data_IF_932155249599
#
_entry.id   IF_932155249599
#
_cell.length_a   1.000
_cell.length_b   1.000
_cell.length_c   1.000
_cell.angle_alpha   90.00
_cell.angle_beta   90.00
_cell.angle_gamma   90.00
#
_symmetry.space_group_name_H-M   'P 1'
#
loop_
_entity.id
_entity.type
_entity.pdbx_description
1 polymer ?
#
# COMPACT_ATOMS: atom_id res chain seq x y z
N UNK A 1 -20.53 -24.73 -3.71
CA UNK A 1 -20.46 -24.42 -2.45
C UNK A 1 -20.76 -22.61 -2.22
N UNK A 2 -21.88 -22.31 -1.26
CA UNK A 2 -21.68 -21.07 -1.13
C UNK A 2 -20.81 -20.19 -0.67
N UNK A 3 -20.99 -19.22 -1.51
CA UNK A 3 -19.77 -17.75 -1.55
C UNK A 3 -19.22 -17.53 0.18
N UNK A 4 -18.51 -17.61 0.92
CA UNK A 4 -18.39 -17.12 2.52
C UNK A 4 -19.04 -15.60 2.19
N UNK A 5 -19.86 -15.31 3.24
CA UNK A 5 -20.28 -13.89 3.10
C UNK A 5 -20.12 -12.82 5.00
N UNK A 6 -18.80 -12.11 4.41
CA UNK A 6 -18.56 -11.44 5.67
C UNK A 6 -19.10 -10.08 5.93
N UNK A 7 -19.50 -9.80 7.12
CA UNK A 7 -20.50 -8.24 7.22
C UNK A 7 -18.75 -7.36 7.97
N UNK A 8 -18.53 -6.15 7.55
CA UNK A 8 -17.22 -5.65 8.02
C UNK A 8 -18.32 -4.23 8.98
N UNK A 9 -18.18 -4.00 10.59
CA UNK A 9 -18.68 -3.19 10.72
C UNK A 9 -17.91 -2.34 11.79
N UNK A 10 -17.97 -0.79 11.60
CA UNK A 10 -16.97 0.16 12.01
C UNK A 10 -17.95 1.34 12.53
N UNK A 11 -17.50 2.17 13.62
CA UNK A 11 -17.51 3.21 14.03
C UNK A 11 -16.51 4.68 12.98
N UNK A 12 -16.03 3.90 12.05
CA UNK A 12 -14.85 4.86 11.40
C UNK A 12 -15.11 4.53 9.95
N UNK A 13 -13.41 4.11 9.31
CA UNK A 13 -13.51 4.24 8.05
C UNK A 13 -13.81 2.13 8.04
N UNK A 14 -13.64 1.69 8.50
CA UNK A 14 -13.45 0.54 9.08
C UNK A 14 -12.56 -0.39 8.26
N UNK A 15 -11.48 0.73 7.82
CA UNK A 15 -10.20 -0.37 7.07
C UNK A 15 -9.57 -1.41 7.88
N UNK A 16 -9.47 -1.23 9.38
CA UNK A 16 -8.54 -2.26 10.50
C UNK A 16 -9.64 -3.26 10.12
N UNK A 17 -10.93 -3.51 10.48
CA UNK A 17 -11.85 -4.86 10.36
C UNK A 17 -11.17 -5.39 8.66
N UNK A 18 -11.31 -4.64 8.15
CA UNK A 18 -11.45 -5.63 7.07
C UNK A 18 -10.17 -5.79 6.46
N UNK A 19 -9.09 -5.51 6.88
CA UNK A 19 -7.78 -6.10 6.83
C UNK A 19 -7.52 -7.27 7.35
N UNK A 20 -7.91 -7.38 9.04
CA UNK A 20 -8.50 -8.56 9.65
C UNK A 20 -9.27 -9.56 9.16
N UNK A 21 -9.94 -9.36 8.21
CA UNK A 21 -11.66 -10.44 7.93
C UNK A 21 -10.34 -10.89 6.96
N UNK A 22 -10.08 -9.57 6.19
CA UNK A 22 -9.25 -10.52 4.28
C UNK A 22 -7.92 -11.29 5.16
N UNK A 23 -7.54 -11.06 5.45
CA UNK A 23 -6.29 -12.08 6.23
C UNK A 23 -6.56 -13.26 6.94
N UNK A 24 -8.09 -13.45 7.40
CA UNK A 24 -8.49 -14.84 8.27
C UNK A 24 -8.54 -15.19 6.60
N UNK A 25 -9.24 -14.53 5.98
CA UNK A 25 -10.35 -15.49 4.64
C UNK A 25 -9.19 -15.85 3.54
N UNK A 26 -8.05 -15.40 3.56
CA UNK A 26 -6.59 -15.82 2.92
C UNK A 26 -6.29 -17.20 3.50
N UNK A 27 -6.32 -17.62 4.79
CA UNK A 27 -6.08 -19.21 5.48
C UNK A 27 -7.10 -20.14 4.83
N UNK A 28 -8.38 -19.92 4.13
CA UNK A 28 -9.70 -20.90 3.36
C UNK A 28 -9.54 -20.46 2.71
N UNK A 29 -9.76 -19.63 1.40
CA UNK A 29 -10.03 -19.49 0.30
C UNK A 29 -9.04 -19.20 -0.75
N UNK A 30 -7.88 -20.44 -1.48
CA UNK A 30 -7.25 -19.88 -2.67
C UNK A 30 -8.22 -18.78 -3.68
N UNK A 31 -8.82 -18.35 -4.28
CA UNK A 31 -9.43 -17.94 -5.54
C UNK A 31 -10.23 -16.74 -5.18
N UNK A 32 -10.11 -15.95 -3.91
CA UNK A 32 -10.72 -14.84 -3.48
C UNK A 32 -12.18 -14.64 -4.11
N UNK A 33 -12.81 -15.81 -3.81
CA UNK A 33 -14.67 -15.66 -3.83
C UNK A 33 -15.01 -15.72 -2.70
N UNK A 34 -15.82 -14.57 -2.25
CA UNK A 34 -16.58 -14.47 -1.32
C UNK A 34 -16.91 -13.05 -1.25
N UNK A 35 -18.01 -12.97 -0.61
CA UNK A 35 -18.70 -11.60 -0.68
C UNK A 35 -18.76 -10.44 0.83
N UNK A 36 -18.43 -9.45 0.44
CA UNK A 36 -17.74 -8.68 1.90
C UNK A 36 -18.76 -7.39 1.93
N UNK A 37 -19.94 -6.96 2.95
CA UNK A 37 -20.64 -5.70 2.89
C UNK A 37 -19.73 -5.11 4.05
N UNK A 38 -19.92 -3.78 3.92
CA UNK A 38 -19.31 -2.57 4.94
C UNK A 38 -20.26 -2.28 5.55
N UNK A 39 -20.38 -1.52 6.52
CA UNK A 39 -20.69 -0.79 7.32
C UNK A 39 -20.08 0.80 8.07
N UNK A 40 -19.41 1.54 7.48
CA UNK A 40 -18.16 2.43 8.06
C UNK A 40 -19.47 3.54 8.53
N UNK A 41 -18.77 4.31 9.23
CA UNK A 41 -19.77 5.22 10.14
C UNK A 41 -20.31 5.04 10.86
N UNK A 42 -20.58 4.10 11.60
CA UNK A 42 -21.87 3.11 12.48
C UNK A 42 -21.83 4.15 13.48
N UNK A 43 -23.23 5.32 14.07
CA UNK A 43 -23.33 6.37 15.05
C UNK A 43 -24.43 5.35 15.77
N UNK A 44 -25.35 5.17 15.25
CA UNK A 44 -26.60 4.37 16.06
C UNK A 44 -26.91 3.18 16.29
N UNK A 45 -27.79 2.36 16.54
CA UNK A 45 -28.52 1.02 17.13
C UNK A 45 -29.25 0.75 15.95
N UNK A 46 -29.54 1.55 14.84
CA UNK A 46 -31.05 0.89 13.94
C UNK A 46 -30.02 0.59 13.09
N UNK A 47 -29.07 1.18 12.15
CA UNK A 47 -28.09 0.60 11.69
C UNK A 47 -27.30 -0.42 11.79
N UNK A 48 -27.18 -0.36 12.89
CA UNK A 48 -26.34 -2.21 13.87
C UNK A 48 -27.31 -3.41 13.76
N UNK A 49 -28.95 -2.78 13.60
CA UNK A 49 -29.99 -3.79 13.70
C UNK A 49 -30.28 -4.13 12.44
N UNK A 50 -30.20 -3.22 11.54
CA UNK A 50 -29.84 -3.81 9.83
C UNK A 50 -28.86 -4.57 9.39
N UNK A 51 -27.86 -4.28 9.71
CA UNK A 51 -26.49 -5.30 9.63
C UNK A 51 -26.69 -6.54 10.22
N UNK A 52 -27.07 -6.37 11.23
CA UNK A 52 -27.30 -7.77 11.92
C UNK A 52 -28.68 -8.53 11.26
N UNK A 53 -29.65 -8.32 11.14
CA UNK A 53 -30.51 -8.96 9.81
C UNK A 53 -30.22 -9.14 8.53
N UNK A 54 -29.49 -8.08 8.07
CA UNK A 54 -28.89 -8.83 6.85
C UNK A 54 -27.70 -9.68 6.77
N UNK A 55 -26.82 -10.17 8.17
CA UNK A 55 -25.82 -11.13 8.21
C UNK A 55 -26.92 -12.20 8.54
N UNK A 56 -27.78 -12.38 9.06
CA UNK A 56 -28.71 -13.81 9.43
C UNK A 56 -29.25 -14.16 7.97
N UNK A 57 -29.86 -12.98 6.80
CA UNK A 57 -30.64 -13.18 6.01
C UNK A 57 -29.21 -14.12 5.03
N UNK A 58 -28.56 -13.66 5.24
CA UNK A 58 -26.75 -13.81 3.95
C UNK A 58 -26.08 -15.21 4.76
N UNK A 59 -26.83 -15.93 6.04
CA UNK A 59 -25.94 -16.54 6.84
C UNK A 59 -24.24 -16.32 7.04
N UNK A 60 -23.93 -14.73 7.23
CA UNK A 60 -22.85 -14.41 6.79
C UNK A 60 -22.20 -14.39 8.63
N UNK A 61 -21.13 -13.88 8.57
CA UNK A 61 -20.06 -13.67 10.16
C UNK A 61 -20.02 -12.12 10.16
N UNK A 62 -20.05 -11.61 11.00
CA UNK A 62 -19.67 -10.25 11.64
C UNK A 62 -18.38 -10.15 12.10
N UNK A 63 -17.33 -9.39 11.43
CA UNK A 63 -16.12 -8.46 11.96
C UNK A 63 -16.01 -6.70 12.32
N UNK A 64 -16.04 -6.68 13.57
CA UNK A 64 -16.36 -5.14 14.17
C UNK A 64 -14.81 -4.35 14.97
N UNK A 65 -15.08 -3.05 14.72
CA UNK A 65 -14.13 -2.42 14.91
C UNK A 65 -14.58 -1.31 15.80
N UNK A 66 -15.97 -1.47 16.87
CA UNK A 66 -16.29 -0.57 17.21
C UNK A 66 -16.25 0.23 18.37
N UNK A 67 -15.47 1.26 18.99
CA UNK A 67 -14.68 1.72 19.70
C UNK A 67 -15.80 1.93 21.04
N UNK A 68 -16.87 2.61 20.56
CA UNK A 68 -18.41 2.95 21.50
C UNK A 68 -18.63 2.13 22.90
N UNK A 69 -19.21 1.73 23.83
CA UNK A 69 -19.14 0.68 24.99
C UNK A 69 -20.33 0.20 24.12
N UNK A 70 -21.62 1.66 24.16
CA UNK A 70 -22.83 0.98 24.24
C UNK A 70 -23.20 0.42 22.55
N UNK A 71 -22.45 0.91 21.39
CA UNK A 71 -22.33 0.28 20.18
C UNK A 71 -22.42 -1.29 20.22
N UNK A 72 -20.78 -1.08 21.20
CA UNK A 72 -20.12 -2.43 20.61
C UNK A 72 -21.48 -3.68 21.68
N UNK A 73 -21.50 -3.04 22.78
CA UNK A 73 -22.54 -4.16 23.68
C UNK A 73 -23.88 -4.27 23.03
N UNK A 74 -24.61 -3.25 22.61
CA UNK A 74 -25.44 -3.55 21.57
C UNK A 74 -24.99 -4.69 20.36
N UNK A 75 -24.42 -4.73 19.63
CA UNK A 75 -24.15 -5.26 18.57
C UNK A 75 -24.05 -6.69 18.97
N UNK A 76 -23.43 -7.17 20.32
CA UNK A 76 -22.67 -8.73 20.71
C UNK A 76 -24.34 -9.23 21.31
N UNK A 77 -25.42 -7.92 21.45
CA UNK A 77 -26.74 -9.03 22.31
C UNK A 77 -27.33 -9.16 21.26
N UNK A 78 -27.38 -8.20 20.39
CA UNK A 78 -28.29 -8.82 18.76
C UNK A 78 -28.35 -9.76 18.15
N UNK A 79 -26.64 -9.84 17.81
CA UNK A 79 -26.09 -10.83 17.09
C UNK A 79 -26.46 -12.17 17.97
N UNK A 80 -26.13 -12.06 19.04
CA UNK A 80 -26.45 -13.48 20.11
C UNK A 80 -27.94 -13.87 19.74
N UNK A 81 -28.69 -12.81 19.60
CA UNK A 81 -30.42 -12.96 20.07
C UNK A 81 -30.61 -13.59 18.36
N UNK A 82 -29.89 -13.00 17.61
CA UNK A 82 -29.88 -13.14 16.23
C UNK A 82 -29.14 -14.98 15.71
N UNK A 83 -28.58 -15.55 16.46
CA UNK A 83 -28.19 -16.48 16.30
C UNK A 83 -26.69 -16.26 14.84
N UNK A 84 -26.17 -14.85 15.25
CA UNK A 84 -25.41 -14.62 14.01
C UNK A 84 -24.38 -14.51 14.62
N UNK A 85 -22.63 -15.07 13.95
CA UNK A 85 -21.53 -15.43 14.62
C UNK A 85 -21.06 -13.54 14.42
N UNK A 86 -20.27 -13.27 15.55
CA UNK A 86 -19.66 -11.56 15.80
C UNK A 86 -19.07 -11.47 16.27
N UNK A 87 -17.27 -10.80 16.11
CA UNK A 87 -16.28 -11.17 16.89
C UNK A 87 -15.98 -9.94 16.57
N UNK A 88 -15.22 -9.28 17.86
CA UNK A 88 -14.48 -7.90 18.61
C UNK A 88 -14.02 -7.62 18.12
N UNK A 89 -12.70 -7.25 17.24
CA UNK A 89 -11.37 -7.23 16.57
C UNK A 89 -10.71 -6.52 17.43
N UNK A 90 -11.35 -5.45 17.78
CA UNK A 90 -10.46 -4.06 18.84
C UNK A 90 -11.07 -4.47 20.48
N UNK A 91 -12.07 -4.61 20.98
CA UNK A 91 -12.16 -4.61 22.26
C UNK A 91 -11.39 -4.88 23.02
N UNK A 92 -11.06 -6.71 22.65
CA UNK A 92 -10.48 -7.07 23.47
C UNK A 92 -8.56 -6.61 23.96
N UNK A 93 -8.49 -6.01 22.54
CA UNK A 93 -6.98 -5.24 22.60
C UNK A 93 -6.89 -3.87 23.38
N UNK A 94 -8.42 -3.00 23.32
CA UNK A 94 -8.13 -1.94 24.23
C UNK A 94 -8.27 -2.58 26.05
N UNK A 95 -9.00 -3.09 26.09
CA UNK A 95 -9.31 -3.55 27.57
C UNK A 95 -7.95 -4.43 27.90
N UNK A 96 -7.26 -5.17 26.99
CA UNK A 96 -5.77 -5.81 27.66
C UNK A 96 -5.37 -4.51 27.54
N UNK A 97 -4.78 -3.68 26.77
CA UNK A 97 -3.94 -2.26 26.87
C UNK A 97 -4.19 -1.22 28.01
N UNK A 98 -5.56 -0.96 28.47
CA UNK A 98 -6.11 -0.39 29.50
C UNK A 98 -5.56 -0.85 30.54
N UNK A 99 -5.64 -2.13 30.89
CA UNK A 99 -4.58 -3.28 32.53
C UNK A 99 -3.34 -2.92 32.34
N UNK A 100 -2.98 -3.07 31.45
CA UNK A 100 -1.13 -3.04 31.06
C UNK A 100 -0.58 -1.88 31.41
N UNK A 101 -1.14 -0.23 31.11
CA UNK A 101 -0.55 0.99 30.71
C UNK A 101 -1.30 1.69 32.18
N UNK A 102 -2.51 1.22 32.47
CA UNK A 102 -3.12 1.21 34.00
C UNK A 102 -3.68 2.90 33.28
N UNK A 103 -4.37 3.36 31.93
CA UNK A 103 -5.09 4.56 31.08
C UNK A 103 -5.98 3.91 30.89
N UNK A 104 -6.92 5.16 31.44
CA UNK A 104 -8.51 4.78 30.68
C UNK A 104 -8.52 4.90 28.95
N UNK A 105 -9.20 4.17 28.06
CA UNK A 105 -9.13 4.63 26.87
C UNK A 105 -10.00 5.80 26.15
N UNK A 106 -9.60 6.71 25.55
CA UNK A 106 -10.24 7.55 24.84
C UNK A 106 -12.13 7.09 24.27
N UNK A 107 -11.46 5.94 24.19
CA UNK A 107 -13.08 5.88 23.47
C UNK A 107 -13.96 6.34 22.27
N UNK A 108 -12.61 7.41 21.53
CA UNK A 108 -13.57 8.23 20.27
C UNK A 108 -12.84 7.27 18.48
N UNK A 109 -13.89 7.34 18.20
CA UNK A 109 -14.12 7.00 16.83
C UNK A 109 -12.89 7.48 15.71
N UNK A 110 -12.57 6.86 15.28
CA UNK A 110 -11.48 7.51 13.83
C UNK A 110 -10.11 8.23 14.67
N UNK A 111 -9.41 8.27 15.91
CA UNK A 111 -8.36 8.67 16.20
C UNK A 111 -7.08 8.43 15.54
N UNK A 112 -7.30 7.28 14.65
CA UNK A 112 -5.77 7.16 13.66
C UNK A 112 -6.06 7.59 12.94
N UNK A 113 -6.97 8.33 12.39
CA UNK A 113 -7.57 8.80 10.93
C UNK A 113 -7.47 10.58 11.25
N UNK A 114 -7.46 11.11 12.56
CA UNK A 114 -7.74 12.52 12.64
C UNK A 114 -6.51 13.37 12.14
N UNK A 115 -6.92 14.81 11.62
CA UNK A 115 -6.44 15.65 10.46
C UNK A 115 -4.59 15.99 11.41
N UNK A 116 -4.24 14.95 12.09
CA UNK A 116 -2.38 15.55 12.61
C UNK A 116 -1.97 15.80 11.63
N UNK A 117 -0.99 16.26 12.64
CA UNK A 117 0.91 16.69 11.51
C UNK A 117 1.35 15.08 10.54
N UNK A 118 0.86 14.12 11.06
CA UNK A 118 0.85 12.90 10.71
C UNK A 118 0.44 12.82 9.55
N UNK A 119 -0.94 12.70 9.56
CA UNK A 119 -1.93 12.92 8.30
C UNK A 119 -1.51 14.06 7.17
N UNK A 120 -1.31 15.35 7.61
CA UNK A 120 -1.08 16.09 6.17
C UNK A 120 0.61 15.82 6.00
N UNK A 121 1.30 15.14 6.77
CA UNK A 121 2.69 14.99 5.66
C UNK A 121 2.50 13.54 4.93
N UNK A 122 1.85 12.96 5.13
CA UNK A 122 1.49 11.66 4.71
C UNK A 122 0.72 12.48 3.36
N UNK A 123 0.05 13.12 2.74
CA UNK A 123 -0.86 13.15 1.98
C UNK A 123 0.23 14.11 1.44
N UNK A 124 1.06 14.68 1.71
CA UNK A 124 2.17 15.74 0.93
C UNK A 124 2.70 15.22 0.54
N UNK A 125 3.64 14.00 1.08
CA UNK A 125 4.17 12.59 0.69
C UNK A 125 3.50 12.23 -0.67
N UNK A 126 2.21 11.81 -1.04
CA UNK A 126 1.50 10.96 -1.70
C UNK A 126 1.59 11.67 -3.04
N UNK A 127 0.60 13.25 -2.85
CA UNK A 127 0.96 14.57 -3.74
C UNK A 127 2.40 14.65 -4.74
N UNK A 128 3.27 14.75 -3.36
CA UNK A 128 4.82 14.53 -4.23
C UNK A 128 5.12 14.03 -5.40
N UNK A 129 4.67 12.68 -4.50
CA UNK A 129 5.07 11.02 -5.05
C UNK A 129 4.77 10.97 -6.70
N UNK A 130 3.16 11.31 -6.66
CA UNK A 130 2.59 11.59 -8.06
C UNK A 130 2.75 12.71 -9.00
N UNK A 131 2.93 14.09 -8.48
CA UNK A 131 3.40 15.26 -8.89
C UNK A 131 4.93 15.32 -9.54
N UNK A 132 5.44 14.43 -9.06
CA UNK A 132 7.06 14.24 -9.14
C UNK A 132 7.71 13.05 -9.75
N UNK A 133 6.40 11.84 -10.32
CA UNK A 133 6.76 10.84 -11.04
C UNK A 133 7.53 10.75 -12.53
N UNK A 134 7.83 9.53 -13.19
CA UNK A 134 8.51 9.79 -14.46
C UNK A 134 9.66 11.05 -14.94
N UNK A 135 9.78 11.96 -13.96
CA UNK A 135 10.89 12.99 -14.32
C UNK A 135 10.79 13.99 -14.82
N UNK A 136 8.82 14.23 -14.95
CA UNK A 136 8.43 15.54 -15.07
C UNK A 136 8.66 16.38 -15.06
N UNK A 137 8.97 16.55 -13.54
CA UNK A 137 9.71 18.15 -13.23
C UNK A 137 11.48 17.70 -12.49
N UNK A 138 12.25 18.35 -12.76
CA UNK A 138 13.64 17.90 -12.27
C UNK A 138 13.73 18.68 -10.57
N UNK A 139 13.32 19.56 -10.34
CA UNK A 139 12.88 20.13 -9.16
C UNK A 139 12.32 19.08 -8.41
N UNK A 140 11.40 18.33 -8.51
CA UNK A 140 11.28 17.28 -7.42
C UNK A 140 12.51 16.31 -6.90
N UNK A 141 13.47 16.05 -7.59
CA UNK A 141 14.91 15.94 -7.47
C UNK A 141 15.18 16.68 -6.22
N UNK A 142 15.45 17.85 -6.07
CA UNK A 142 16.21 18.61 -4.66
C UNK A 142 15.19 18.32 -3.42
N UNK A 143 13.94 18.10 -3.34
CA UNK A 143 12.46 18.46 -2.67
C UNK A 143 12.32 17.10 -2.15
N UNK A 144 13.07 16.36 -2.63
CA UNK A 144 12.64 14.66 -2.31
C UNK A 144 13.73 13.94 -1.37
N UNK A 145 12.60 13.54 -0.43
CA UNK A 145 13.79 12.28 0.49
C UNK A 145 14.35 11.72 0.18
N UNK A 146 13.82 10.98 -0.75
CA UNK A 146 14.33 9.78 -1.55
C UNK A 146 14.20 9.86 -3.47
N UNK A 147 15.33 9.61 -4.00
CA UNK A 147 15.38 9.68 -5.50
C UNK A 147 15.45 8.16 -6.08
N UNK A 148 14.04 8.00 -6.88
CA UNK A 148 14.46 6.71 -7.55
C UNK A 148 14.73 6.66 -8.90
N UNK A 149 16.22 5.81 -8.98
CA UNK A 149 16.76 6.19 -10.65
C UNK A 149 16.40 4.39 -11.25
N UNK A 150 16.08 4.31 -12.19
CA UNK A 150 16.29 2.90 -13.49
C UNK A 150 14.81 3.18 -14.51
N UNK A 151 15.00 1.87 -15.25
CA UNK A 151 14.41 1.66 -16.69
C UNK A 151 12.92 1.72 -16.25
N UNK A 152 12.20 1.72 -17.52
CA UNK A 152 10.81 1.26 -17.21
C UNK A 152 10.70 0.00 -17.14
N UNK A 153 9.72 -0.19 -16.42
CA UNK A 153 9.30 -1.57 -15.61
C UNK A 153 10.02 -1.72 -14.59
N UNK A 154 10.61 -1.16 -13.44
CA UNK A 154 11.98 -1.38 -12.71
C UNK A 154 10.87 -1.19 -11.29
N UNK A 155 9.38 -1.30 -10.82
CA UNK A 155 8.54 -0.23 -10.14
C UNK A 155 8.67 0.40 -9.50
N UNK A 156 9.21 1.58 -9.84
CA UNK A 156 9.55 2.78 -9.31
C UNK A 156 7.96 3.58 -9.14
N UNK A 157 6.91 3.90 -9.55
CA UNK A 157 6.09 4.31 -9.18
C UNK A 157 5.18 3.66 -8.34
N UNK A 158 5.42 2.26 -8.07
CA UNK A 158 4.27 1.48 -6.98
C UNK A 158 5.64 1.78 -5.70
N UNK A 159 6.76 1.57 -5.86
CA UNK A 159 7.43 2.24 -4.76
C UNK A 159 7.45 3.17 -4.40
N UNK A 160 7.22 4.24 -4.91
CA UNK A 160 7.30 5.66 -4.57
C UNK A 160 5.57 5.91 -3.99
N UNK A 161 4.72 5.47 -4.38
CA UNK A 161 3.60 5.28 -3.98
C UNK A 161 3.58 4.95 -2.29
N UNK A 162 4.24 3.39 -2.48
CA UNK A 162 4.42 2.69 -0.92
C UNK A 162 5.39 3.52 -0.27
N UNK A 163 6.25 3.82 -0.40
CA UNK A 163 7.31 4.95 0.23
C UNK A 163 6.28 6.53 0.80
N UNK A 164 5.39 7.03 -0.17
CA UNK A 164 4.81 8.01 0.23
C UNK A 164 3.53 7.71 1.10
N UNK A 165 3.03 6.83 1.27
CA UNK A 165 2.07 6.31 2.54
C UNK A 165 3.17 6.10 3.77
N UNK A 166 4.74 5.99 3.86
CA UNK A 166 5.09 6.04 4.96
C UNK A 166 5.85 7.68 5.51
N UNK A 167 5.63 8.73 4.36
CA UNK A 167 5.46 10.30 4.59
C UNK A 167 6.88 10.54 4.38
N UNK A 168 7.69 9.39 3.16
CA UNK A 168 8.49 10.10 2.41
C UNK A 168 8.41 10.63 0.97
N UNK A 169 8.85 11.96 0.77
CA UNK A 169 8.58 12.53 -0.33
C UNK A 169 9.44 11.70 -1.43
N UNK A 170 9.14 11.20 -2.38
CA UNK A 170 9.84 10.03 -3.21
C UNK A 170 9.55 11.17 -4.61
N UNK A 171 11.09 10.98 -5.47
CA UNK A 171 11.15 11.75 -7.06
C UNK A 171 11.44 10.19 -7.36
N UNK A 172 10.62 10.38 -8.86
CA UNK A 172 11.23 9.11 -10.08
C UNK A 172 11.73 9.50 -11.01
N UNK A 173 13.06 8.85 -11.26
CA UNK A 173 14.08 9.54 -12.74
C UNK A 173 13.99 8.08 -13.01
N UNK A 174 13.00 8.32 -14.56
CA UNK A 174 13.18 6.80 -15.61
C UNK A 174 14.45 7.37 -16.10
N UNK A 175 15.39 5.97 -16.46
CA UNK A 175 16.83 6.67 -17.18
C UNK A 175 16.28 5.58 -18.45
N UNK A 176 16.30 6.48 -19.27
CA UNK A 176 16.08 6.20 -21.07
C UNK A 176 17.92 6.92 -22.24
N UNK A 177 18.59 5.80 -22.66
CA UNK A 177 19.69 6.18 -23.72
C UNK A 177 19.82 7.08 -24.54
N UNK A 178 18.53 7.35 -25.30
CA UNK A 178 17.97 8.43 -25.96
C UNK A 178 18.00 10.01 -25.22
N UNK A 179 17.86 10.18 -23.77
CA UNK A 179 17.78 11.27 -23.20
C UNK A 179 18.87 11.62 -22.06
N UNK A 180 19.39 12.40 -21.75
CA UNK A 180 20.26 12.97 -20.81
C UNK A 180 19.27 13.04 -19.91
N UNK A 181 19.67 12.47 -18.15
CA UNK A 181 19.05 12.22 -17.08
C UNK A 181 19.26 14.14 -16.86
N UNK A 182 18.13 14.66 -15.58
CA UNK A 182 18.66 16.13 -15.24
C UNK A 182 19.72 16.49 -14.94
N UNK A 183 20.23 17.79 -14.82
CA UNK A 183 21.55 18.11 -14.48
C UNK A 183 21.44 17.95 -12.69
N UNK A 184 20.39 18.38 -12.47
CA UNK A 184 19.76 17.88 -10.70
C UNK A 184 19.84 17.10 -10.25
N UNK A 185 20.15 15.82 -10.90
CA UNK A 185 19.87 14.19 -10.43
C UNK A 185 21.59 13.87 -10.17
N UNK A 186 22.62 14.67 -10.61
CA UNK A 186 23.88 14.26 -10.24
C UNK A 186 24.49 15.29 -9.41
N UNK A 187 23.41 16.85 -9.41
CA UNK A 187 24.05 17.66 -7.79
C UNK A 187 23.28 17.30 -6.90
N UNK A 188 22.43 15.79 -6.82
CA UNK A 188 21.82 15.81 -5.57
C UNK A 188 22.45 14.90 -4.83
N UNK A 189 22.38 14.89 -3.59
CA UNK A 189 22.75 14.05 -2.27
C UNK A 189 22.95 12.62 -2.31
N UNK A 190 24.08 11.98 -3.54
CA UNK A 190 24.06 10.28 -2.90
C UNK A 190 23.55 9.32 -2.32
N UNK A 191 23.21 9.97 -1.30
CA UNK A 191 23.01 9.04 0.03
C UNK A 191 21.29 8.85 -0.21
N UNK A 192 20.80 10.14 -0.31
CA UNK A 192 19.40 10.04 -1.18
C UNK A 192 18.83 9.18 -2.10
N UNK A 193 19.93 9.02 -3.34
CA UNK A 193 19.64 8.13 -4.94
C UNK A 193 19.53 6.17 -4.29
N UNK A 194 18.65 6.07 -5.10
CA UNK A 194 18.92 4.40 -4.80
C UNK A 194 18.49 4.15 -6.73
N UNK A 195 19.36 3.64 -6.71
CA UNK A 195 19.19 2.73 -8.36
C UNK A 195 18.49 1.59 -8.37
N UNK A 196 17.76 1.62 -8.73
CA UNK A 196 16.58 -0.15 -9.03
C UNK A 196 17.12 -0.76 -10.50
N UNK A 197 18.05 -2.02 -10.13
CA UNK A 197 18.20 -2.66 -10.87
C UNK A 197 17.68 -4.02 -11.37
N UNK A 198 17.16 -4.65 -12.36
CA UNK A 198 16.60 -5.49 -12.68
C UNK A 198 17.47 -6.60 -13.74
N UNK A 199 16.91 -8.07 -13.44
CA UNK A 199 17.60 -9.27 -14.71
C UNK A 199 17.03 -8.52 -15.52
N UNK A 200 18.01 -8.69 -16.65
CA UNK A 200 17.66 -8.20 -18.22
C UNK A 200 16.41 -9.46 -18.74
N UNK A 201 16.40 -11.10 -18.63
CA UNK A 201 15.18 -11.43 -19.35
C UNK A 201 14.38 -11.23 -17.93
N UNK A 202 14.19 -10.96 -17.08
CA UNK A 202 12.63 -10.86 -16.06
C UNK A 202 12.11 -9.36 -16.41
N UNK A 203 12.98 -8.64 -16.75
CA UNK A 203 12.54 -7.41 -17.51
C UNK A 203 11.68 -7.21 -18.75
N UNK A 204 12.54 -8.22 -20.09
CA UNK A 204 11.83 -8.84 -21.17
C UNK A 204 10.46 -9.63 -20.75
N UNK A 205 10.73 -9.73 -19.99
CA UNK A 205 9.08 -11.13 -19.71
C UNK A 205 7.99 -9.92 -19.47
N UNK A 206 8.41 -9.16 -18.12
CA UNK A 206 7.40 -8.14 -17.62
C UNK A 206 7.27 -7.39 -18.87
N UNK A 207 8.32 -6.93 -19.77
CA UNK A 207 7.59 -6.34 -20.84
C UNK A 207 6.68 -6.29 -22.07
N UNK A 208 7.03 -7.84 -22.01
CA UNK A 208 6.33 -9.01 -22.97
C UNK A 208 4.59 -9.07 -22.59
N UNK A 209 4.56 -9.25 -21.23
CA UNK A 209 3.47 -9.19 -20.87
C UNK A 209 2.24 -7.86 -20.89
N UNK A 210 2.99 -6.59 -20.87
CA UNK A 210 2.33 -5.27 -20.59
C UNK A 210 1.97 -4.95 -22.47
N UNK A 211 2.89 -5.97 -23.04
CA UNK A 211 2.75 -5.48 -24.48
C UNK A 211 1.18 -6.38 -25.07
N UNK A 212 1.35 -7.38 -24.33
CA UNK A 212 -0.15 -8.81 -24.76
C UNK A 212 -1.04 -7.33 -23.86
N UNK A 213 -0.76 -7.16 -22.58
CA UNK A 213 -2.36 -6.45 -22.01
C UNK A 213 -2.52 -5.26 -22.71
N UNK A 214 -1.69 -4.27 -23.45
CA UNK A 214 -2.02 -3.28 -24.50
C UNK A 214 -2.65 -3.95 -25.64
N UNK A 215 -2.59 -5.28 -26.13
CA UNK A 215 -3.00 -5.25 -27.53
C UNK A 215 -1.78 -4.89 -28.43
N UNK A 216 -0.71 -4.67 -28.29
CA UNK A 216 0.09 -4.70 -29.00
C UNK A 216 1.36 -6.34 -29.13
N UNK A 217 1.07 -6.43 -30.33
CA UNK A 217 1.94 -7.12 -30.58
C UNK A 217 3.64 -7.55 -30.35
N UNK A 218 3.98 -8.99 -29.75
CA UNK A 218 5.42 -9.17 -29.72
C UNK A 218 6.58 -8.06 -30.44
N UNK A 219 6.43 -7.62 -31.52
CA UNK A 219 7.74 -6.94 -32.26
C UNK A 219 8.27 -5.61 -32.27
N UNK A 220 7.16 -4.81 -30.68
CA UNK A 220 7.66 -3.50 -30.38
C UNK A 220 9.06 -3.95 -29.79
N UNK A 221 10.20 -3.00 -30.16
CA UNK A 221 11.08 -2.59 -29.74
C UNK A 221 11.55 -2.45 -28.16
N UNK A 222 10.30 -2.09 -27.63
CA UNK A 222 10.32 -1.82 -26.50
C UNK A 222 10.74 -3.44 -25.33
N UNK A 223 10.39 -4.42 -26.06
CA UNK A 223 10.68 -6.09 -25.43
C UNK A 223 12.37 -6.48 -25.95
N UNK A 224 12.65 -5.94 -26.78
CA UNK A 224 13.89 -6.29 -27.34
C UNK A 224 14.78 -6.87 -26.30
N UNK A 225 15.47 -7.65 -26.52
CA UNK A 225 16.84 -7.56 -25.51
C UNK A 225 18.23 -7.16 -26.07
N UNK A 226 18.07 -6.87 -27.02
CA UNK A 226 19.57 -5.52 -27.25
C UNK A 226 19.28 -4.37 -26.54
N UNK A 227 18.24 -4.09 -27.16
CA UNK A 227 17.47 -2.93 -26.56
C UNK A 227 17.41 -2.78 -24.81
N UNK A 228 17.02 -3.44 -23.91
CA UNK A 228 17.15 -3.99 -22.87
C UNK A 228 18.16 -3.82 -22.24
N UNK A 229 19.26 -4.66 -22.74
CA UNK A 229 20.95 -4.40 -22.59
C UNK A 229 21.39 -3.15 -22.71
N UNK A 230 21.29 -1.93 -23.57
CA UNK A 230 21.22 -0.97 -23.74
C UNK A 230 21.04 0.16 -22.49
N UNK A 231 19.61 -0.26 -22.31
CA UNK A 231 19.25 0.75 -21.49
C UNK A 231 19.56 0.29 -19.83
N UNK A 232 20.05 -1.06 -19.61
CA UNK A 232 20.66 -1.29 -18.64
C UNK A 232 22.43 -0.80 -18.58
N UNK A 233 23.10 -1.01 -19.60
CA UNK A 233 24.33 -0.45 -19.84
C UNK A 233 24.37 1.31 -19.21
N UNK A 234 23.40 1.77 -19.73
CA UNK A 234 23.29 3.31 -19.71
C UNK A 234 22.75 3.03 -18.03
N UNK A 235 21.95 3.05 -17.64
CA UNK A 235 21.40 3.06 -16.14
C UNK A 235 22.64 2.56 -15.63
N UNK A 236 23.37 1.62 -15.53
CA UNK A 236 25.06 1.38 -14.93
C UNK A 236 25.48 2.79 -14.84
N UNK A 237 26.01 3.00 -15.79
CA UNK A 237 27.03 4.06 -16.28
C UNK A 237 26.83 5.69 -15.36
N UNK A 238 25.37 5.70 -15.12
CA UNK A 238 24.93 6.61 -14.51
C UNK A 238 24.73 6.52 -12.99
N UNK A 239 24.30 5.50 -12.38
CA UNK A 239 24.36 4.92 -11.03
C UNK A 239 25.73 5.06 -10.67
N UNK A 240 26.89 4.82 -11.46
CA UNK A 240 28.22 4.70 -10.83
C UNK A 240 28.65 5.83 -11.34
N UNK A 241 28.31 6.98 -11.91
CA UNK A 241 28.47 8.42 -11.81
C UNK A 241 28.00 9.46 -10.49
N UNK A 242 26.82 9.00 -10.05
CA UNK A 242 25.73 9.09 -8.93
C UNK A 242 26.74 8.66 -7.64
N UNK A 243 27.53 7.38 -7.61
CA UNK A 243 27.67 6.92 -6.55
C UNK A 243 26.98 6.58 -5.60
N UNK A 244 25.54 5.82 -6.31
CA UNK A 244 24.48 5.97 -5.32
C UNK A 244 24.05 4.59 -5.02
N UNK A 245 23.49 3.68 -3.77
CA UNK A 245 22.99 2.46 -3.20
C UNK A 245 22.50 1.78 -4.65
N UNK A 246 22.71 0.73 -5.23
CA UNK A 246 21.88 -0.19 -6.26
C UNK A 246 21.32 -1.27 -5.40
N UNK A 247 19.82 -1.41 -5.76
CA UNK A 247 18.77 -2.20 -5.28
C UNK A 247 18.47 -3.44 -6.88
N UNK A 248 18.81 -4.75 -6.09
CA UNK A 248 17.92 -5.54 -7.13
C UNK A 248 16.67 -6.12 -6.70
N UNK A 249 15.78 -5.27 -7.86
CA UNK A 249 14.09 -5.65 -7.21
C UNK A 249 13.94 -7.21 -8.57
N UNK A 250 14.37 -7.70 -9.26
CA UNK A 250 14.06 -8.85 -9.67
C UNK A 250 12.86 -10.02 -9.30
N UNK A 251 13.04 -10.06 -8.13
CA UNK A 251 12.34 -11.28 -7.32
C UNK A 251 12.01 -10.58 -5.91
N UNK A 252 12.05 -9.12 -5.94
CA UNK A 252 11.58 -8.47 -4.54
C UNK A 252 9.89 -7.95 -4.70
N UNK A 253 9.08 -8.09 -3.44
CA UNK A 253 8.13 -7.48 -3.63
C UNK A 253 8.39 -6.32 -3.67
N UNK A 254 7.27 -5.06 -4.33
CA UNK A 254 7.48 -3.61 -3.49
C UNK A 254 7.66 -3.53 -1.93
N UNK A 255 7.27 -4.01 -1.00
CA UNK A 255 7.41 -3.86 0.29
C UNK A 255 8.89 -4.25 1.16
N UNK A 256 9.40 -5.77 0.42
CA UNK A 256 10.34 -5.93 0.24
C UNK A 256 11.70 -5.01 0.21
N UNK A 257 11.73 -4.53 -1.09
CA UNK A 257 12.35 -3.20 -1.23
C UNK A 257 12.79 -2.21 -0.81
N UNK A 258 11.07 -1.60 -0.28
CA UNK A 258 10.63 -0.56 0.55
C UNK A 258 11.20 -0.51 1.78
N UNK A 259 11.41 -1.72 2.38
CA UNK A 259 12.23 -2.12 3.82
C UNK A 259 13.49 -1.74 3.61
N UNK A 260 14.22 -2.17 2.19
CA UNK A 260 15.45 -2.37 1.68
C UNK A 260 15.99 -0.59 1.86
N UNK A 261 15.13 -0.08 1.57
CA UNK A 261 15.31 1.30 1.34
C UNK A 261 15.79 1.97 2.54
N UNK A 262 14.10 1.75 3.40
CA UNK A 262 14.23 2.30 4.72
C UNK A 262 15.20 2.27 5.56
N UNK A 263 16.24 1.00 5.45
CA UNK A 263 17.03 0.04 6.15
C UNK A 263 18.38 0.99 5.75
N UNK A 264 18.30 1.67 4.70
CA UNK A 264 19.37 2.33 4.02
C UNK A 264 19.42 3.62 4.25
N UNK A 265 18.32 4.11 4.72
CA UNK A 265 18.14 5.81 4.73
C UNK A 265 18.03 5.82 6.43
N UNK A 266 18.62 4.91 7.41
CA UNK A 266 18.80 4.91 8.76
C UNK A 266 19.95 5.26 9.09
N UNK A 267 20.75 4.57 8.35
CA UNK A 267 22.25 4.65 8.62
C UNK A 267 22.85 6.27 8.07
#
# INVERSE_FOLDING_TARGET
>A
MEKPVVFVISDSVGETAEFVVKAALSQFIYDQEYEMHRFPYIDNKMTLKKAVQLAKDKQGIIGFTLVDPELRNYLKTESKIQHVECIDIMGPMISAMERAFSRKPRLEPGLIHQLDEDYFKRIEAIEFAVRYDDGRDPRGIQQSDIVLIGVSRTSKTPLSQYLAHKRLKVANVPIVPEVEPPSELFKANPAKCIGLKINPQKLNDIRKERLKALGLGDRAIYANMERINKELEHFQSIVEKIKCPVIDVSYKAVEETANVILTIMRK
#
